data_IF_329557123401
#
_entry.id   IF_329557123401
#
_cell.length_a   1.000
_cell.length_b   1.000
_cell.length_c   1.000
_cell.angle_alpha   90.00
_cell.angle_beta   90.00
_cell.angle_gamma   90.00
#
_symmetry.space_group_name_H-M   'P 1'
#
loop_
_entity.id
_entity.type
_entity.pdbx_description
1 polymer ?
#
# COMPACT_ATOMS: atom_id res chain seq x y z
N UNK A 1 31.20 12.25 36.92
CA UNK A 1 31.16 12.67 35.44
C UNK A 1 29.14 11.64 35.39
N UNK A 2 29.01 13.45 35.18
CA UNK A 2 27.35 12.50 35.18
C UNK A 2 26.88 11.69 33.60
N UNK A 3 26.66 10.45 33.99
CA UNK A 3 25.90 10.01 32.18
C UNK A 3 25.06 11.05 31.96
N UNK A 4 25.26 11.80 30.55
CA UNK A 4 24.44 12.90 29.64
C UNK A 4 23.23 11.15 29.33
N UNK A 5 22.09 10.83 30.24
CA UNK A 5 21.31 10.45 29.32
C UNK A 5 20.51 10.68 28.34
N UNK A 6 20.38 9.95 26.99
CA UNK A 6 19.51 10.89 26.04
C UNK A 6 18.22 11.18 26.49
N UNK A 7 17.70 12.06 25.98
CA UNK A 7 16.37 12.42 26.10
C UNK A 7 15.64 11.64 26.22
N UNK A 8 14.48 11.21 26.90
CA UNK A 8 13.60 9.68 26.81
C UNK A 8 13.17 9.89 24.99
N UNK A 9 12.50 10.84 24.52
CA UNK A 9 12.36 10.91 23.09
C UNK A 9 13.60 10.48 22.00
N UNK A 10 15.18 10.23 22.27
CA UNK A 10 16.07 10.31 21.47
C UNK A 10 16.57 8.10 22.01
N UNK A 11 15.93 8.15 22.93
CA UNK A 11 15.94 6.98 23.63
C UNK A 11 14.91 5.86 22.70
N UNK A 12 13.53 6.40 22.48
CA UNK A 12 12.38 5.95 21.67
C UNK A 12 13.00 5.66 20.20
N UNK A 13 13.73 6.82 19.55
CA UNK A 13 13.90 7.13 18.23
C UNK A 13 14.92 5.42 18.43
N UNK A 14 15.62 5.29 18.89
CA UNK A 14 17.24 4.24 18.92
C UNK A 14 16.71 2.94 19.10
N UNK A 15 15.46 2.61 20.02
CA UNK A 15 15.07 1.88 20.18
C UNK A 15 14.12 1.09 18.69
N UNK A 16 13.06 2.11 18.60
CA UNK A 16 12.45 2.02 17.21
C UNK A 16 13.37 1.43 15.70
N UNK A 17 14.59 2.42 15.72
CA UNK A 17 15.54 1.89 14.45
C UNK A 17 16.03 0.60 15.10
N UNK A 18 16.48 0.58 16.07
CA UNK A 18 17.40 -1.19 16.80
C UNK A 18 16.02 -2.27 15.92
N UNK A 19 14.93 -1.41 16.19
CA UNK A 19 13.76 -3.12 16.13
C UNK A 19 13.44 -3.06 14.57
N UNK A 20 13.78 -1.73 13.68
CA UNK A 20 13.75 -2.05 12.36
C UNK A 20 14.69 -2.33 11.84
N UNK A 21 15.88 -2.61 12.11
CA UNK A 21 17.08 -2.68 11.73
C UNK A 21 17.07 -4.45 12.17
N UNK A 22 16.25 -4.83 12.90
CA UNK A 22 16.46 -6.39 13.48
C UNK A 22 15.52 -7.10 12.69
N UNK A 23 14.25 -6.39 12.55
CA UNK A 23 13.35 -6.92 11.49
C UNK A 23 13.80 -6.83 10.08
N UNK A 24 14.41 -6.02 9.96
CA UNK A 24 15.12 -5.60 8.72
C UNK A 24 16.33 -7.20 8.47
N UNK A 25 17.03 -7.35 9.30
CA UNK A 25 17.94 -7.99 8.83
C UNK A 25 17.69 -9.56 9.32
N UNK A 26 16.53 -10.00 10.11
CA UNK A 26 15.34 -11.23 9.87
C UNK A 26 14.42 -11.63 9.14
N UNK A 27 14.65 -10.36 7.91
CA UNK A 27 13.77 -10.52 6.87
C UNK A 27 12.22 -10.52 7.51
N UNK A 28 12.12 -9.95 8.50
CA UNK A 28 10.61 -10.11 8.67
C UNK A 28 9.99 -8.48 8.57
N UNK A 29 10.51 -7.50 7.65
CA UNK A 29 10.05 -6.56 7.42
C UNK A 29 8.87 -6.18 6.56
N UNK A 30 8.20 -5.79 7.05
CA UNK A 30 6.39 -5.89 6.19
C UNK A 30 6.15 -4.61 5.73
N UNK A 31 6.10 -5.40 4.20
CA UNK A 31 5.74 -4.18 2.88
C UNK A 31 4.72 -3.71 2.46
N UNK A 32 4.35 -2.89 3.04
CA UNK A 32 2.56 -2.14 1.83
C UNK A 32 2.67 -1.66 1.21
N UNK A 33 2.21 -2.18 -0.04
CA UNK A 33 2.26 -1.16 -1.72
C UNK A 33 0.96 -0.08 -1.28
N UNK A 34 0.94 1.32 -1.04
CA UNK A 34 -0.17 1.95 -1.26
C UNK A 34 0.20 2.49 -2.61
N UNK A 35 -1.14 1.75 -3.26
CA UNK A 35 -1.78 2.62 -4.85
C UNK A 35 -2.72 3.12 -5.03
N UNK A 36 -2.74 3.99 -5.72
CA UNK A 36 -3.55 5.24 -5.86
C UNK A 36 -3.47 6.74 -6.69
N UNK A 37 -3.72 7.61 -6.73
CA UNK A 37 -2.91 8.76 -7.35
C UNK A 37 -2.09 9.36 -6.85
N UNK A 38 -0.96 9.94 -7.84
CA UNK A 38 0.11 10.39 -7.38
C UNK A 38 0.12 11.47 -5.92
N UNK A 39 0.86 10.90 -5.19
CA UNK A 39 0.88 12.42 -3.99
C UNK A 39 2.65 12.56 -4.00
N UNK A 40 3.50 13.66 -3.19
CA UNK A 40 4.08 14.05 -2.76
C UNK A 40 4.08 13.32 -1.13
N UNK A 41 5.30 12.77 -0.91
CA UNK A 41 5.05 12.26 0.34
C UNK A 41 5.85 13.17 1.22
N UNK A 42 6.87 13.93 1.25
CA UNK A 42 8.01 14.75 1.89
C UNK A 42 7.06 16.26 1.85
N UNK A 43 6.16 16.42 0.75
CA UNK A 43 5.62 17.55 0.86
C UNK A 43 4.90 18.34 1.55
N UNK A 44 3.65 19.27 1.38
CA UNK A 44 2.92 19.99 2.49
C UNK A 44 1.68 18.87 2.09
N UNK A 45 0.54 18.38 3.43
CA UNK A 45 -0.17 17.87 3.42
C UNK A 45 -1.48 18.34 2.22
N UNK A 46 -1.70 17.64 1.47
CA UNK A 46 -2.83 18.78 0.32
C UNK A 46 -3.72 18.93 0.99
N UNK A 47 -4.11 20.60 1.03
CA UNK A 47 -5.25 21.19 1.83
C UNK A 47 -6.50 20.55 0.92
N UNK A 48 -6.80 20.99 2.09
CA UNK A 48 -8.74 20.69 1.97
C UNK A 48 -9.51 21.10 1.20
N UNK A 49 -8.87 22.46 0.19
CA UNK A 49 -9.38 22.67 -1.21
C UNK A 49 -8.76 21.70 -2.72
N UNK A 50 -7.53 20.51 -2.59
CA UNK A 50 -7.11 19.96 -3.05
C UNK A 50 -8.81 19.22 -3.77
N UNK A 51 -9.04 18.85 -5.12
CA UNK A 51 -10.16 18.67 -5.70
C UNK A 51 -10.26 17.17 -5.49
N UNK A 52 -8.85 16.50 -5.34
CA UNK A 52 -9.05 14.89 -5.45
C UNK A 52 -8.68 14.24 -3.82
N UNK A 53 -9.92 13.95 -3.62
CA UNK A 53 -10.26 13.53 -2.43
C UNK A 53 -9.24 12.21 -2.16
N UNK A 54 -8.82 11.61 -3.06
CA UNK A 54 -7.89 10.11 -2.70
C UNK A 54 -6.67 10.48 -2.90
N UNK A 55 -6.18 11.65 -3.27
CA UNK A 55 -4.98 12.06 -2.84
C UNK A 55 -4.54 12.85 -1.44
N UNK A 56 -5.81 13.02 -0.72
CA UNK A 56 -5.87 13.64 0.22
C UNK A 56 -5.90 12.14 0.95
N UNK A 57 -6.86 11.13 0.92
CA UNK A 57 -6.64 10.09 1.87
C UNK A 57 -5.60 9.20 1.94
N UNK A 58 -4.74 9.03 0.33
CA UNK A 58 -3.29 7.99 0.29
C UNK A 58 -1.95 8.91 1.08
N UNK A 59 -2.22 10.25 1.12
CA UNK A 59 -1.34 10.87 1.77
C UNK A 59 -1.66 10.29 3.48
N UNK A 60 -2.76 10.74 4.05
CA UNK A 60 -2.93 10.48 5.12
C UNK A 60 -2.87 9.01 5.60
N UNK A 61 -2.99 7.99 4.59
CA UNK A 61 -3.16 6.61 5.07
C UNK A 61 -1.09 5.99 5.15
N UNK A 62 -0.82 7.17 3.78
CA UNK A 62 0.70 6.66 4.06
C UNK A 62 1.80 7.19 5.31
N UNK A 63 1.16 8.53 5.91
CA UNK A 63 1.52 8.58 7.25
C UNK A 63 1.23 7.94 8.35
N UNK A 64 0.18 7.34 8.35
CA UNK A 64 -0.59 6.78 9.17
C UNK A 64 0.31 5.07 9.02
N UNK A 65 0.02 4.28 8.11
CA UNK A 65 0.76 3.21 7.91
C UNK A 65 2.67 3.34 7.86
N UNK A 66 2.81 4.61 8.18
CA UNK A 66 4.59 5.02 8.33
C UNK A 66 4.95 4.46 9.70
N UNK A 67 3.80 5.14 11.15
CA UNK A 67 3.78 5.31 12.32
C UNK A 67 3.91 4.09 12.96
N UNK A 68 3.42 2.70 12.20
CA UNK A 68 3.27 1.59 12.81
C UNK A 68 4.64 0.23 12.28
N UNK A 69 5.66 1.09 11.79
CA UNK A 69 6.73 0.80 11.71
C UNK A 69 7.06 -0.50 10.30
N UNK A 70 6.08 0.02 9.51
CA UNK A 70 6.25 -0.78 7.99
C UNK A 70 6.38 0.25 6.88
N UNK A 71 7.09 -0.87 5.74
CA UNK A 71 7.63 0.11 4.90
C UNK A 71 6.70 0.00 3.70
N UNK A 72 6.16 1.75 3.54
CA UNK A 72 5.42 2.21 2.79
C UNK A 72 5.89 1.97 1.48
N UNK A 73 5.63 1.42 -0.15
CA UNK A 73 6.16 1.33 -0.95
C UNK A 73 4.65 2.57 -2.02
N UNK A 74 5.67 3.20 -3.03
CA UNK A 74 4.69 3.52 -3.83
C UNK A 74 5.03 3.67 -5.10
N UNK A 75 3.74 3.58 -6.03
CA UNK A 75 3.83 2.72 -7.53
C UNK A 75 4.96 3.72 -8.58
N UNK A 76 4.67 5.44 -8.24
CA UNK A 76 5.35 6.22 -9.19
C UNK A 76 7.14 6.31 -9.36
N UNK A 77 7.61 5.37 -8.44
CA UNK A 77 8.91 5.15 -8.33
C UNK A 77 9.45 5.24 -9.76
N UNK A 78 10.50 6.21 -10.36
CA UNK A 78 11.65 6.02 -11.50
C UNK A 78 12.27 4.39 -10.79
N UNK A 79 12.65 4.76 -10.30
CA UNK A 79 13.33 3.66 -8.97
C UNK A 79 13.42 2.11 -9.34
N UNK A 80 11.54 2.20 -9.24
CA UNK A 80 10.74 0.52 -9.66
C UNK A 80 10.97 0.14 -11.02
N UNK A 81 10.93 0.97 -12.32
CA UNK A 81 11.45 1.24 -14.01
C UNK A 81 12.93 0.81 -13.47
N UNK A 82 13.77 1.56 -13.35
CA UNK A 82 15.12 1.20 -13.09
C UNK A 82 15.46 -0.55 -12.25
N UNK A 83 14.82 -0.78 -11.23
CA UNK A 83 15.04 -1.69 -10.27
C UNK A 83 14.16 -3.23 -11.21
N UNK A 84 13.40 -2.88 -11.98
CA UNK A 84 12.99 -4.10 -12.57
C UNK A 84 13.86 -4.31 -14.57
N UNK A 85 14.49 -3.23 -14.45
CA UNK A 85 15.21 -3.37 -16.00
C UNK A 85 16.21 -4.06 -16.03
N UNK A 86 16.62 -4.51 -15.00
CA UNK A 86 17.81 -5.40 -14.95
C UNK A 86 17.74 -7.12 -15.44
N UNK A 87 15.89 -7.24 -14.85
CA UNK A 87 15.34 -8.27 -15.41
C UNK A 87 14.24 -8.64 -16.75
N UNK A 88 13.82 -7.27 -16.86
CA UNK A 88 12.79 -7.36 -18.30
C UNK A 88 13.64 -6.59 -19.08
N UNK A 89 14.81 -5.63 -19.02
CA UNK A 89 15.43 -5.40 -20.29
C UNK A 89 14.38 -4.87 -21.13
N UNK A 90 14.59 -4.47 -22.41
CA UNK A 90 13.80 -4.09 -23.50
C UNK A 90 11.92 -4.17 -23.27
N UNK A 91 11.67 -5.06 -23.02
CA UNK A 91 10.09 -5.43 -22.22
C UNK A 91 9.74 -4.67 -20.86
N UNK A 92 10.81 -3.84 -20.20
CA UNK A 92 10.15 -3.31 -19.27
C UNK A 92 9.35 -2.15 -19.90
N UNK A 93 8.74 -1.85 -18.41
CA UNK A 93 7.38 -0.50 -18.74
C UNK A 93 7.21 -0.28 -17.22
N UNK A 94 6.21 0.97 -16.94
CA UNK A 94 5.77 0.78 -16.05
C UNK A 94 4.73 -0.02 -15.16
N UNK A 95 3.91 -0.79 -15.70
CA UNK A 95 2.90 -1.75 -15.38
C UNK A 95 3.63 -2.86 -15.73
N UNK A 96 4.63 -3.29 -16.07
CA UNK A 96 4.86 -4.32 -15.77
C UNK A 96 5.68 -4.58 -14.70
N UNK A 97 6.72 -3.13 -14.22
CA UNK A 97 7.17 -3.02 -12.89
C UNK A 97 6.46 -3.08 -11.98
N UNK A 98 5.31 -2.33 -11.57
CA UNK A 98 4.53 -2.10 -10.94
C UNK A 98 4.11 -3.62 -10.20
N UNK A 99 3.35 -4.77 -11.20
CA UNK A 99 3.00 -5.97 -11.21
C UNK A 99 4.23 -6.62 -10.87
N UNK A 100 5.15 -6.32 -11.11
CA UNK A 100 6.13 -6.88 -10.67
C UNK A 100 6.69 -6.68 -9.10
N UNK A 101 6.78 -5.26 -8.76
CA UNK A 101 6.85 -4.78 -7.17
C UNK A 101 5.37 -5.83 -6.03
N UNK A 102 4.24 -5.68 -6.76
CA UNK A 102 3.04 -5.92 -6.43
C UNK A 102 3.14 -7.54 -5.88
N UNK A 103 3.53 -8.26 -7.05
CA UNK A 103 3.95 -9.94 -6.62
C UNK A 103 5.14 -9.64 -6.14
N UNK A 104 6.09 -9.57 -5.93
CA UNK A 104 7.28 -10.12 -5.34
C UNK A 104 7.98 -8.85 -4.18
N UNK A 105 7.95 -8.15 -4.52
CA UNK A 105 8.28 -6.98 -2.97
C UNK A 105 7.36 -6.61 -1.75
N UNK A 106 5.85 -6.82 -2.28
CA UNK A 106 4.23 -6.26 -1.52
C UNK A 106 3.91 -7.15 -0.68
N UNK A 107 4.10 -7.13 0.20
CA UNK A 107 3.28 -8.29 1.67
C UNK A 107 1.85 -8.14 1.83
N UNK A 108 1.63 -7.12 1.74
CA UNK A 108 -0.04 -6.48 1.30
C UNK A 108 -0.15 -4.84 0.15
N UNK A 109 -1.26 -4.95 0.42
CA UNK A 109 -1.33 -4.07 -1.14
C UNK A 109 -2.45 -3.45 -0.46
N UNK A 110 -2.90 -2.03 -0.65
CA UNK A 110 -3.57 -0.78 -0.43
C UNK A 110 -4.00 -0.08 -2.00
N UNK A 111 -5.17 -0.21 -2.50
CA UNK A 111 -5.38 0.16 -3.44
C UNK A 111 -7.12 1.34 -3.60
N UNK A 112 -6.20 2.69 -4.15
CA UNK A 112 -7.26 3.78 -4.27
C UNK A 112 -7.43 3.85 -5.76
N UNK A 113 -8.02 2.81 -6.17
CA UNK A 113 -8.59 3.38 -7.96
C UNK A 113 -9.40 5.13 -8.05
N UNK A 114 -8.89 5.68 -8.41
CA UNK A 114 -9.08 7.14 -8.55
C UNK A 114 -8.55 8.11 -9.97
N UNK A 115 -8.16 7.47 -10.50
CA UNK A 115 -7.22 7.87 -11.62
C UNK A 115 -6.77 6.72 -12.68
N UNK A 116 -6.51 7.67 -14.03
CA UNK A 116 -6.18 6.66 -15.19
C UNK A 116 -5.20 5.67 -15.10
N UNK A 117 -3.77 5.68 -14.61
CA UNK A 117 -3.44 5.18 -13.80
C UNK A 117 -3.74 3.78 -12.63
N UNK A 118 -3.88 4.07 -11.99
CA UNK A 118 -4.80 3.56 -10.52
C UNK A 118 -5.85 2.77 -11.36
N UNK A 119 -6.58 2.88 -12.08
CA UNK A 119 -7.45 2.04 -12.88
C UNK A 119 -6.70 0.88 -14.06
N UNK A 120 -5.72 1.65 -14.46
CA UNK A 120 -5.56 0.35 -15.14
C UNK A 120 -4.13 -0.84 -14.09
N UNK A 121 -3.67 0.16 -13.22
CA UNK A 121 -3.36 -0.97 -12.34
C UNK A 121 -4.69 -1.84 -11.39
N UNK A 122 -5.32 -1.70 -11.17
CA UNK A 122 -6.35 -2.65 -10.56
C UNK A 122 -6.91 -3.37 -11.62
N UNK A 123 -7.17 -3.11 -13.22
CA UNK A 123 -7.49 -3.94 -14.22
C UNK A 123 -6.15 -5.15 -14.36
N UNK A 124 -5.17 -4.72 -14.34
CA UNK A 124 -3.92 -5.45 -14.25
C UNK A 124 -3.61 -6.53 -12.74
N UNK A 125 -3.46 -5.91 -11.72
CA UNK A 125 -3.82 -6.60 -10.70
C UNK A 125 -4.78 -7.91 -10.51
N UNK A 126 -6.05 -7.51 -10.74
CA UNK A 126 -7.27 -8.05 -11.01
C UNK A 126 -7.66 -9.79 -11.61
N UNK A 127 -6.26 -9.86 -12.66
CA UNK A 127 -5.55 -10.94 -13.20
C UNK A 127 -5.05 -12.02 -12.53
N UNK A 128 -4.69 -11.30 -11.47
CA UNK A 128 -2.73 -12.46 -10.27
C UNK A 128 -3.77 -12.39 -9.43
N UNK A 129 -4.09 -14.23 -9.08
CA UNK A 129 -4.69 -14.72 -7.56
C UNK A 129 -3.80 -14.11 -6.36
N UNK A 130 -2.77 -14.36 -7.03
CA UNK A 130 -1.39 -14.30 -5.85
C UNK A 130 -1.50 -12.35 -5.45
N UNK A 131 -1.76 -11.74 -6.24
CA UNK A 131 -1.61 -10.10 -6.06
C UNK A 131 -3.01 -10.07 -4.85
N UNK A 132 -4.19 -10.73 -5.95
CA UNK A 132 -5.44 -10.50 -5.08
C UNK A 132 -5.72 -10.90 -3.65
N UNK A 133 -5.22 -11.99 -3.68
CA UNK A 133 -5.16 -12.45 -1.85
C UNK A 133 -4.76 -11.71 -0.83
N UNK A 134 -3.52 -10.53 -1.25
CA UNK A 134 -2.80 -9.67 -0.50
C UNK A 134 -3.59 -7.87 -0.94
N UNK A 135 -4.60 -8.03 -1.48
CA UNK A 135 -5.14 -6.40 -1.67
C UNK A 135 -6.56 -6.53 -1.02
N UNK A 136 -6.22 -5.42 -0.67
CA UNK A 136 -7.71 -4.12 -0.31
C UNK A 136 -7.97 -2.96 -1.32
N UNK A 137 -9.32 -3.23 -1.82
CA UNK A 137 -9.39 -2.26 -2.54
C UNK A 137 -10.70 -1.11 -1.60
N UNK A 138 -10.46 -0.18 -1.72
CA UNK A 138 -11.15 0.95 -0.88
C UNK A 138 -11.72 1.80 -2.28
N UNK A 139 -12.54 1.94 -2.54
CA UNK A 139 -13.35 2.65 -3.65
C UNK A 139 -14.38 3.46 -3.33
N UNK A 140 -14.44 4.72 -3.79
CA UNK A 140 -14.79 6.29 -3.39
C UNK A 140 -16.36 5.77 -3.40
N UNK A 141 -17.03 5.97 -2.35
CA UNK A 141 -18.33 5.43 -2.06
C UNK A 141 -19.58 6.29 -3.40
N UNK A 142 -18.92 7.30 -3.47
CA UNK A 142 -20.12 7.36 -4.98
C UNK A 142 -20.17 6.59 -6.15
N UNK A 143 -19.16 5.68 -6.13
CA UNK A 143 -19.44 4.69 -7.33
C UNK A 143 -19.72 3.48 -7.03
N UNK A 144 -20.44 2.99 -5.98
CA UNK A 144 -21.69 2.04 -5.03
C UNK A 144 -22.64 2.23 -6.02
N UNK A 145 -23.32 3.28 -6.58
CA UNK A 145 -24.67 3.18 -6.46
C UNK A 145 -24.45 3.56 -8.28
N UNK A 146 -23.65 3.81 -8.77
CA UNK A 146 -23.76 3.90 -10.95
C UNK A 146 -24.26 3.02 -11.25
N UNK A 147 -24.45 3.00 -12.30
CA UNK A 147 -25.10 1.92 -13.29
C UNK A 147 -24.03 1.02 -13.90
N UNK A 148 -24.24 0.00 -14.19
CA UNK A 148 -23.56 -1.14 -14.38
C UNK A 148 -22.39 -0.48 -15.61
N UNK A 149 -21.21 -0.80 -15.38
CA UNK A 149 -19.93 0.14 -15.64
C UNK A 149 -18.61 -0.96 -15.42
N UNK A 150 -17.59 -0.62 -16.23
CA UNK A 150 -16.47 -1.12 -16.59
C UNK A 150 -15.81 -1.71 -15.34
N UNK A 151 -15.81 -0.79 -14.20
CA UNK A 151 -15.52 -0.49 -12.69
C UNK A 151 -16.04 -1.92 -12.41
N UNK A 152 -17.11 -1.35 -11.96
CA UNK A 152 -18.29 -2.27 -11.14
C UNK A 152 -18.27 -3.68 -11.78
N UNK A 153 -18.27 -3.72 -13.03
CA UNK A 153 -18.89 -5.54 -13.56
C UNK A 153 -17.20 -5.81 -14.38
N UNK A 154 -15.82 -5.48 -14.25
CA UNK A 154 -15.31 -5.82 -14.77
C UNK A 154 -14.15 -6.05 -13.50
N UNK A 155 -13.21 -5.51 -13.46
CA UNK A 155 -11.86 -5.61 -11.98
C UNK A 155 -12.25 -5.82 -10.81
N UNK A 156 -13.48 -4.89 -10.19
CA UNK A 156 -13.69 -5.12 -9.01
C UNK A 156 -14.04 -6.26 -8.76
N UNK A 157 -15.58 -7.07 -9.51
CA UNK A 157 -15.71 -8.50 -8.83
C UNK A 157 -14.56 -9.50 -9.63
N UNK A 158 -13.65 -9.47 -10.47
CA UNK A 158 -12.72 -10.03 -10.71
C UNK A 158 -11.48 -10.47 -9.89
N UNK A 159 -11.36 -9.31 -9.51
CA UNK A 159 -9.95 -9.42 -8.18
C UNK A 159 -11.18 -9.94 -6.71
N UNK A 160 -12.04 -9.59 -6.41
CA UNK A 160 -12.92 -10.21 -5.54
C UNK A 160 -13.32 -11.87 -5.43
N UNK A 161 -13.06 -12.13 -6.46
CA UNK A 161 -13.30 -13.60 -6.80
C UNK A 161 -12.25 -14.50 -6.88
N UNK A 162 -10.74 -13.57 -6.83
CA UNK A 162 -9.49 -14.29 -6.56
C UNK A 162 -8.67 -13.93 -5.59
N UNK A 163 -9.67 -13.35 -4.34
CA UNK A 163 -9.14 -13.57 -2.69
C UNK A 163 -8.76 -11.76 -2.43
N UNK A 164 -9.51 -10.87 -3.41
CA UNK A 164 -9.14 -9.60 -2.75
C UNK A 164 -10.36 -9.13 -1.92
N UNK A 165 -9.80 -8.09 -0.73
CA UNK A 165 -11.27 -7.35 -0.28
C UNK A 165 -11.77 -5.70 -0.89
N UNK A 166 -13.07 -5.70 -1.46
CA UNK A 166 -13.45 -4.46 -2.01
C UNK A 166 -13.83 -4.01 -0.96
N UNK A 167 -14.04 -2.93 -0.66
CA UNK A 167 -14.81 -1.76 0.70
C UNK A 167 -15.13 -0.75 -0.55
N UNK A 168 -16.66 -0.11 -0.14
CA UNK A 168 -16.86 0.96 -0.41
C UNK A 168 -17.18 2.03 0.83
N UNK A 169 -16.12 2.97 0.48
CA UNK A 169 -16.00 3.91 1.46
C UNK A 169 -16.31 5.50 1.09
N UNK A 170 -16.85 6.45 1.71
CA UNK A 170 -15.89 8.34 1.48
C UNK A 170 -14.58 7.94 1.63
N UNK A 171 -14.26 8.75 0.06
CA UNK A 171 -12.51 9.32 0.34
C UNK A 171 -12.41 10.18 1.73
N UNK A 172 -13.76 11.09 2.11
CA UNK A 172 -13.02 11.65 3.00
C UNK A 172 -13.47 11.17 4.48
N UNK A 173 -13.53 10.06 4.70
CA UNK A 173 -13.81 9.29 5.96
C UNK A 173 -12.87 8.49 6.29
N UNK A 174 -11.91 9.66 6.64
CA UNK A 174 -10.50 9.39 6.46
C UNK A 174 -10.37 8.24 7.36
N UNK A 175 -11.09 8.67 8.74
CA UNK A 175 -10.94 7.15 10.19
C UNK A 175 -11.74 5.94 9.31
N UNK A 176 -12.96 5.77 9.11
CA UNK A 176 -13.25 4.37 8.11
C UNK A 176 -12.23 3.83 7.19
N UNK A 177 -11.79 4.80 6.52
CA UNK A 177 -10.68 4.24 5.84
C UNK A 177 -9.78 3.82 6.32
N UNK A 178 -8.92 4.24 7.30
CA UNK A 178 -7.71 3.94 8.06
C UNK A 178 -8.20 2.29 9.04
N UNK A 179 -9.07 2.78 9.86
CA UNK A 179 -9.44 1.69 10.31
C UNK A 179 -9.92 0.13 9.84
N UNK A 180 -10.38 0.04 8.37
CA UNK A 180 -10.28 -0.88 7.22
C UNK A 180 -9.13 -0.93 7.03
N UNK A 181 -8.19 -0.04 6.53
CA UNK A 181 -6.86 -0.45 6.31
C UNK A 181 -5.71 -0.92 7.40
N UNK A 182 -5.73 -0.56 8.82
CA UNK A 182 -5.57 -1.32 9.74
C UNK A 182 -5.68 -2.48 10.10
N UNK A 183 -6.82 -2.77 9.99
CA UNK A 183 -7.43 -4.13 10.45
C UNK A 183 -6.89 -5.15 9.13
N UNK A 184 -7.12 -4.96 7.99
CA UNK A 184 -6.46 -5.59 6.57
C UNK A 184 -4.96 -5.61 7.13
N UNK A 185 -3.94 -4.44 7.30
CA UNK A 185 -2.73 -4.69 6.65
C UNK A 185 -1.99 -5.58 8.12
N UNK A 186 -2.99 -5.26 9.39
CA UNK A 186 -2.01 -5.98 10.55
C UNK A 186 -2.33 -7.32 10.62
N UNK A 187 -3.70 -8.21 9.39
CA UNK A 187 -4.11 -9.47 9.59
C UNK A 187 -2.84 -10.30 8.30
N UNK A 188 -2.83 -9.42 7.80
CA UNK A 188 -1.66 -9.97 6.81
C UNK A 188 -0.26 -9.41 7.05
N UNK A 189 0.10 -8.77 8.25
CA UNK A 189 1.36 -8.79 8.94
C UNK A 189 1.26 -10.06 9.67
N UNK A 190 0.26 -10.43 10.67
CA UNK A 190 0.34 -11.80 10.72
C UNK A 190 0.15 -13.10 10.12
N UNK A 191 0.07 -13.24 9.05
CA UNK A 191 -0.02 -14.28 8.32
C UNK A 191 1.26 -14.09 7.58
N UNK A 192 2.01 -13.21 7.30
CA UNK A 192 3.01 -13.37 7.00
C UNK A 192 4.43 -13.60 7.72
N UNK A 193 4.04 -13.34 8.59
CA UNK A 193 5.07 -13.79 10.40
C UNK A 193 4.56 -14.95 10.21
N UNK A 194 3.59 -15.61 10.02
CA UNK A 194 3.23 -17.18 10.87
C UNK A 194 4.04 -17.83 9.84
N UNK A 195 3.55 -17.07 7.75
CA UNK A 195 3.71 -18.46 7.00
C UNK A 195 5.77 -18.37 7.09
N UNK A 196 6.15 -16.95 7.54
CA UNK A 196 7.74 -16.97 7.74
C UNK A 196 8.65 -17.82 9.06
N UNK A 197 7.37 -17.57 10.13
CA UNK A 197 8.40 -18.29 11.46
C UNK A 197 7.71 -19.76 11.41
N UNK A 198 7.25 -20.23 10.68
CA UNK A 198 6.63 -21.72 10.92
C UNK A 198 6.98 -22.14 9.06
N UNK A 199 7.68 -21.76 8.51
CA UNK A 199 8.05 -22.54 7.39
C UNK A 199 9.23 -23.51 7.94
N UNK A 200 10.05 -23.91 7.58
CA UNK A 200 10.94 -25.50 7.74
C UNK A 200 11.90 -25.04 7.18
#
# INVERSE_FOLDING_TARGET
>A
MTVNKPPARTLMILDQEAFQNAATAAGLQFKVFLAGPYIETTGKKPGRGEKNKAKRLRFALYHRLSELSWVVTMGEYKNLISAANPLLGPRNNAASAELLHAKNSADAIVMLPSSPGSFLELGAFSLHSDVCRKMLIIIDKKHQADDPNYLNTGPIPAAQLKGALALFIDYDDHDMCWESVEKFVVDQGHRVAENKLLAP
#
